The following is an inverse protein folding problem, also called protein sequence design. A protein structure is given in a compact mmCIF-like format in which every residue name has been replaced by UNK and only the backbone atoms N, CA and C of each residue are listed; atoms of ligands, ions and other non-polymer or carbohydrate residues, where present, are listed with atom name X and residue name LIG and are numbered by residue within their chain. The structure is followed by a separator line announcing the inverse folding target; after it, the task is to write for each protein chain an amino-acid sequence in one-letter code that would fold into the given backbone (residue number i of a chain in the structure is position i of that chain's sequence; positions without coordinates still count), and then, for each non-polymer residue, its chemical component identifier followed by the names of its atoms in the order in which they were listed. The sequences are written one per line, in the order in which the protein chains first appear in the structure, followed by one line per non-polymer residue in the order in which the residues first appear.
data_IF_976369915234
#
_entry.id   IF_976369915234
#
_cell.length_a   1.000
_cell.length_b   1.000
_cell.length_c   1.000
_cell.angle_alpha   90.00
_cell.angle_beta   90.00
_cell.angle_gamma   90.00
#
_symmetry.space_group_name_H-M   'P 1'
#
loop_
_entity.id
_entity.type
_entity.pdbx_description
1 polymer ?
#
# COMPACT_ATOMS: atom_id res chain seq x y z
N UNK A 1 -18.69 14.93 47.47
CA UNK A 1 -17.61 14.37 46.46
C UNK A 1 -18.63 14.18 45.58
N UNK A 2 -18.37 14.56 44.54
CA UNK A 2 -18.87 14.76 43.16
C UNK A 2 -17.84 13.98 41.91
N UNK A 3 -18.18 12.67 41.59
CA UNK A 3 -17.27 11.77 40.71
C UNK A 3 -17.07 12.56 39.13
N UNK A 4 -16.76 13.88 39.06
CA UNK A 4 -16.33 14.18 37.54
C UNK A 4 -16.44 12.83 36.33
N UNK A 5 -17.37 12.53 35.98
CA UNK A 5 -16.69 11.59 34.77
C UNK A 5 -16.71 12.32 33.69
N UNK A 6 -15.40 12.45 33.58
CA UNK A 6 -14.30 13.24 32.57
C UNK A 6 -14.03 12.18 31.59
N UNK A 7 -15.16 11.82 30.96
CA UNK A 7 -15.27 10.58 29.94
C UNK A 7 -14.81 11.74 28.59
N UNK A 8 -13.40 12.07 28.32
CA UNK A 8 -13.49 12.51 26.74
C UNK A 8 -14.18 12.16 25.85
N UNK A 9 -14.51 12.50 24.92
CA UNK A 9 -15.23 11.97 24.11
C UNK A 9 -14.74 11.40 23.15
N UNK A 10 -14.73 9.89 22.93
CA UNK A 10 -14.47 9.22 21.70
C UNK A 10 -14.26 9.80 20.32
N UNK A 11 -13.34 10.31 20.09
CA UNK A 11 -12.86 10.81 18.49
C UNK A 11 -13.74 12.02 18.49
N UNK A 12 -12.77 12.93 17.76
CA UNK A 12 -13.24 14.03 17.01
C UNK A 12 -14.24 13.97 15.66
N UNK A 13 -15.10 14.25 16.04
CA UNK A 13 -16.12 14.62 14.42
C UNK A 13 -15.21 14.81 13.06
N UNK A 14 -15.51 14.37 12.32
CA UNK A 14 -14.50 14.90 10.74
C UNK A 14 -14.50 16.28 10.98
N UNK A 15 -15.82 16.35 11.09
CA UNK A 15 -16.33 18.15 10.94
C UNK A 15 -15.88 19.22 11.77
N UNK A 16 -15.10 18.53 12.41
CA UNK A 16 -14.13 19.04 13.57
C UNK A 16 -12.53 19.28 13.43
N UNK A 17 -12.36 18.58 12.61
CA UNK A 17 -10.76 18.53 12.17
C UNK A 17 -10.65 19.19 11.12
N UNK A 18 -9.63 20.23 11.02
CA UNK A 18 -9.67 20.54 9.83
C UNK A 18 -9.03 19.68 8.68
N UNK A 19 -9.68 19.76 7.29
CA UNK A 19 -9.39 19.04 6.44
C UNK A 19 -8.18 19.80 5.56
N UNK A 20 -6.88 18.45 5.48
CA UNK A 20 -6.03 19.52 4.71
C UNK A 20 -6.00 19.34 3.50
N UNK A 21 -5.52 20.33 2.69
CA UNK A 21 -5.29 21.06 1.44
C UNK A 21 -5.70 19.79 0.61
N UNK A 22 -4.85 18.88 0.60
CA UNK A 22 -4.32 17.59 -0.40
C UNK A 22 -5.87 16.83 -0.19
N UNK A 23 -6.77 16.79 0.72
CA UNK A 23 -7.96 15.86 0.88
C UNK A 23 -9.31 16.56 0.00
N UNK A 24 -9.19 17.69 -0.18
CA UNK A 24 -9.88 19.03 -1.25
C UNK A 24 -10.76 18.14 -2.18
N UNK A 25 -9.85 17.39 -2.99
CA UNK A 25 -10.37 16.58 -4.49
C UNK A 25 -10.86 15.31 -4.06
N UNK A 26 -10.82 14.85 -2.41
CA UNK A 26 -11.92 13.89 -2.26
C UNK A 26 -12.96 13.93 -1.97
N UNK A 27 -13.81 12.92 -2.64
CA UNK A 27 -15.37 12.63 -2.44
C UNK A 27 -15.74 12.60 -0.52
N UNK A 28 -16.81 12.49 -0.09
CA UNK A 28 -17.37 12.44 1.38
C UNK A 28 -17.61 11.93 1.59
N UNK A 29 -18.24 11.22 2.43
CA UNK A 29 -19.29 10.27 3.00
C UNK A 29 -20.54 11.29 3.55
N UNK A 30 -22.20 10.35 3.77
CA UNK A 30 -22.63 11.11 4.46
C UNK A 30 -22.25 11.74 5.94
N UNK A 31 -21.60 11.25 6.70
CA UNK A 31 -20.79 12.10 7.58
C UNK A 31 -19.93 13.20 7.78
N UNK A 32 -19.36 13.02 6.57
CA UNK A 32 -18.62 13.85 6.02
C UNK A 32 -17.04 13.96 6.19
N UNK A 33 -16.44 12.66 6.47
CA UNK A 33 -15.82 12.20 6.14
C UNK A 33 -15.04 11.87 4.66
N UNK A 34 -13.52 12.41 4.47
CA UNK A 34 -13.37 11.91 3.29
C UNK A 34 -13.02 10.14 3.17
N UNK A 35 -13.63 9.99 1.81
CA UNK A 35 -13.72 8.66 1.15
C UNK A 35 -11.97 8.89 0.92
N UNK A 36 -11.25 7.83 1.44
CA UNK A 36 -9.48 7.77 1.39
C UNK A 36 -9.34 6.47 0.30
N UNK A 37 -8.30 6.79 -0.61
CA UNK A 37 -7.57 6.34 -2.01
C UNK A 37 -7.96 5.35 -1.67
N UNK A 38 -7.53 4.29 -0.76
CA UNK A 38 -7.47 2.88 -0.78
C UNK A 38 -8.67 1.88 -0.04
N UNK A 39 -9.88 2.66 -0.39
CA UNK A 39 -11.38 2.29 0.52
C UNK A 39 -12.23 1.87 -0.80
N UNK A 40 -12.46 0.71 -1.12
CA UNK A 40 -13.25 0.42 -2.26
C UNK A 40 -14.42 1.47 -2.07
N UNK A 41 -14.60 1.69 -2.91
CA UNK A 41 -16.10 2.57 -3.22
C UNK A 41 -16.33 2.71 -5.15
N UNK A 42 -17.83 1.60 -5.30
CA UNK A 42 -18.49 1.67 -6.03
C UNK A 42 -19.60 2.67 -5.81
N UNK A 43 -20.21 3.05 -7.20
CA UNK A 43 -21.56 3.95 -6.94
C UNK A 43 -22.30 2.87 -6.09
N UNK A 44 -22.92 3.92 -5.01
CA UNK A 44 -24.14 3.15 -3.97
C UNK A 44 -23.11 2.41 -2.60
N UNK A 45 -21.80 1.98 -3.10
CA UNK A 45 -21.38 1.13 -2.10
C UNK A 45 -19.96 1.72 -1.38
N UNK A 46 -19.61 1.64 -0.47
CA UNK A 46 -18.58 2.33 -0.16
C UNK A 46 -17.60 1.48 1.46
N UNK A 47 -16.98 0.48 1.08
CA UNK A 47 -16.36 -0.62 1.84
C UNK A 47 -15.40 -0.08 3.19
N UNK A 48 -15.58 1.02 4.14
CA UNK A 48 -14.90 0.84 5.25
C UNK A 48 -14.70 0.03 6.15
N UNK A 49 -15.09 -0.80 5.76
CA UNK A 49 -14.45 -2.28 6.67
C UNK A 49 -12.99 -3.43 5.89
N UNK A 50 -12.85 -2.92 4.79
CA UNK A 50 -11.44 -3.22 4.51
C UNK A 50 -10.75 -2.59 3.61
N UNK A 51 -9.29 -2.87 3.46
CA UNK A 51 -8.50 -1.85 2.34
C UNK A 51 -9.00 -2.98 1.31
N UNK A 52 -8.61 -2.35 -0.17
CA UNK A 52 -9.16 -2.54 -1.09
C UNK A 52 -7.43 -2.89 -1.85
N UNK A 53 -6.83 -4.71 -1.80
CA UNK A 53 -6.02 -4.91 -2.32
C UNK A 53 -5.77 -4.44 -4.01
N UNK A 54 -6.71 -4.14 -5.01
CA UNK A 54 -6.61 -3.70 -6.14
C UNK A 54 -6.04 -1.92 -5.90
N UNK A 55 -7.01 -1.44 -5.47
CA UNK A 55 -6.08 0.15 -5.18
C UNK A 55 -4.77 0.14 -4.66
N UNK A 56 -4.23 -0.74 -3.93
CA UNK A 56 -3.36 -1.01 -3.20
C UNK A 56 -2.49 -1.16 -4.25
N UNK A 57 -2.84 -1.74 -5.64
CA UNK A 57 -1.44 -2.35 -6.57
C UNK A 57 -1.61 -1.12 -7.19
N UNK A 58 -2.46 -0.15 -7.46
CA UNK A 58 -2.33 1.13 -8.36
C UNK A 58 -1.53 1.99 -7.43
N UNK A 59 -1.98 2.23 -6.21
CA UNK A 59 -1.29 3.58 -5.44
C UNK A 59 -0.11 2.81 -5.45
N UNK A 60 1.03 1.86 -5.13
CA UNK A 60 1.80 1.19 -5.57
C UNK A 60 2.38 1.60 -6.95
N UNK A 61 2.05 1.33 -8.16
CA UNK A 61 2.69 1.24 -9.55
C UNK A 61 2.80 2.79 -9.48
N UNK A 62 1.89 3.37 -9.31
CA UNK A 62 1.78 5.04 -9.39
C UNK A 62 2.67 6.13 -8.24
N UNK A 63 3.19 5.58 -7.26
CA UNK A 63 3.77 5.82 -5.84
C UNK A 63 2.74 6.99 -5.26
N UNK A 64 1.75 6.54 -5.02
CA UNK A 64 0.71 7.02 -4.62
C UNK A 64 0.45 7.42 -2.88
N UNK A 65 -0.08 8.21 -2.22
CA UNK A 65 -0.64 7.91 -0.74
C UNK A 65 -1.78 7.34 -0.51
N UNK A 66 -1.58 6.62 -0.35
CA UNK A 66 -3.09 5.22 0.45
C UNK A 66 -4.34 6.52 0.59
N UNK A 67 -3.95 7.66 1.28
CA UNK A 67 -5.18 8.51 1.92
C UNK A 67 -5.86 9.46 0.94
N UNK A 68 -4.79 9.96 -0.27
CA UNK A 68 -5.23 10.76 -0.92
C UNK A 68 -5.12 11.09 -2.41
N UNK A 69 -4.66 9.66 -2.35
CA UNK A 69 -4.15 9.70 -4.02
C UNK A 69 -3.54 10.50 -4.57
N UNK A 70 -2.60 11.26 -4.13
CA UNK A 70 -1.35 12.41 -4.57
C UNK A 70 -0.30 11.41 -4.50
N UNK A 71 0.84 11.87 -5.50
CA UNK A 71 1.82 11.66 -5.96
C UNK A 71 3.14 12.13 -4.34
N UNK A 72 3.79 10.90 -3.58
CA UNK A 72 4.94 10.98 -2.88
C UNK A 72 5.62 12.19 -3.23
N UNK A 73 6.17 12.48 -4.76
CA UNK A 73 7.80 13.30 -5.19
C UNK A 73 8.71 12.53 -4.04
N UNK A 74 9.49 13.90 -3.85
CA UNK A 74 10.60 13.89 -2.49
C UNK A 74 9.76 13.57 -0.85
N UNK A 75 8.39 13.62 -0.47
CA UNK A 75 8.13 13.26 0.61
C UNK A 75 8.15 12.13 1.11
N UNK A 76 8.33 12.08 2.60
CA UNK A 76 8.35 10.67 3.07
C UNK A 76 7.25 9.62 3.63
N UNK A 77 7.30 8.54 3.17
CA UNK A 77 6.28 7.54 3.23
C UNK A 77 6.11 7.36 4.55
N UNK A 78 4.76 7.79 4.98
CA UNK A 78 4.74 7.18 6.34
C UNK A 78 3.70 5.91 6.67
N UNK A 79 4.10 5.47 7.96
CA UNK A 79 3.37 4.28 8.24
C UNK A 79 3.07 4.38 9.55
N UNK A 80 1.38 4.00 9.92
CA UNK A 80 1.21 4.14 11.29
C UNK A 80 1.84 2.74 11.68
N UNK A 81 1.80 3.07 13.07
CA UNK A 81 2.17 1.51 14.01
C UNK A 81 1.62 1.74 15.46
N UNK A 82 1.38 0.48 16.14
CA UNK A 82 1.11 0.26 17.90
C UNK A 82 2.27 -0.55 18.16
N UNK A 83 2.83 -1.21 17.63
CA UNK A 83 4.00 -1.81 18.15
C UNK A 83 5.57 -1.04 17.99
N UNK A 84 6.16 -0.94 19.39
CA UNK A 84 7.35 -0.25 19.35
C UNK A 84 8.50 -0.84 18.85
N UNK A 85 8.39 -2.05 18.63
CA UNK A 85 9.52 -2.90 18.03
C UNK A 85 9.66 -2.64 16.66
N UNK A 86 8.23 -2.35 15.65
CA UNK A 86 7.84 -1.92 14.60
C UNK A 86 8.60 -0.94 14.54
N UNK A 87 8.03 0.28 15.03
CA UNK A 87 8.26 2.08 15.18
C UNK A 87 10.01 2.22 14.97
N UNK A 88 10.73 1.56 15.84
CA UNK A 88 12.03 1.44 16.17
C UNK A 88 12.49 0.69 14.75
N UNK A 89 12.47 -0.29 14.28
CA UNK A 89 12.99 -1.03 13.34
C UNK A 89 13.87 0.26 11.85
N UNK A 90 14.62 -0.51 11.21
CA UNK A 90 15.40 0.70 9.82
C UNK A 90 14.57 0.20 8.76
N UNK A 91 13.55 -1.14 8.76
CA UNK A 91 12.83 -1.61 7.52
C UNK A 91 11.57 -2.25 8.56
N UNK A 92 10.41 -1.36 7.53
CA UNK A 92 9.09 -1.81 7.93
C UNK A 92 8.40 -2.39 7.04
N UNK A 93 7.63 -3.70 7.18
CA UNK A 93 6.66 -4.38 6.46
C UNK A 93 5.40 -4.55 6.52
N UNK A 94 4.84 -3.60 6.20
CA UNK A 94 3.23 -3.07 6.63
C UNK A 94 2.29 -4.05 5.08
N UNK A 95 1.15 -4.66 5.87
CA UNK A 95 -0.21 -4.48 4.61
C UNK A 95 -0.74 -3.60 4.32
N UNK A 96 -0.18 -2.63 4.81
CA UNK A 96 -0.97 -0.99 4.88
C UNK A 96 0.36 -0.08 3.70
N UNK A 97 -0.31 0.47 2.59
CA UNK A 97 0.21 1.24 1.76
C UNK A 97 0.18 2.43 2.64
N UNK A 98 1.38 3.15 2.23
CA UNK A 98 2.12 4.37 2.95
C UNK A 98 1.13 5.70 2.62
N UNK A 99 1.87 6.29 3.30
CA UNK A 99 0.72 7.65 3.50
C UNK A 99 1.82 8.78 3.64
N UNK A 100 1.19 10.23 3.58
CA UNK A 100 2.07 11.22 3.60
C UNK A 100 1.76 11.82 4.85
N UNK A 101 3.10 12.51 6.00
CA UNK A 101 2.61 13.34 7.24
C UNK A 101 1.49 13.63 7.89
N UNK A 102 0.82 14.70 6.58
CA UNK A 102 -0.30 15.42 7.19
C UNK A 102 -1.62 14.52 6.85
N UNK A 103 -1.69 13.36 6.11
CA UNK A 103 -2.60 12.46 6.05
C UNK A 103 -2.20 11.24 7.34
N UNK A 104 -1.20 11.10 7.35
CA UNK A 104 -0.93 10.18 8.60
C UNK A 104 -1.79 10.49 9.62
N UNK A 105 -0.98 12.07 9.88
CA UNK A 105 -1.76 12.66 10.89
C UNK A 105 -3.05 13.02 11.44
N UNK A 106 -3.69 13.74 9.80
CA UNK A 106 -5.26 13.83 10.17
C UNK A 106 -6.03 12.01 10.44
N UNK A 107 -5.37 11.46 9.90
CA UNK A 107 -5.83 10.18 10.07
C UNK A 107 -6.17 9.72 11.19
N UNK A 108 -4.80 10.18 12.04
CA UNK A 108 -4.43 9.58 13.73
C UNK A 108 -5.62 10.91 14.77
N UNK A 109 -6.23 11.52 14.38
CA UNK A 109 -7.28 12.61 14.54
C UNK A 109 -8.69 11.98 14.17
N UNK A 110 -8.99 11.44 13.33
CA UNK A 110 -10.68 11.13 12.42
C UNK A 110 -10.92 9.49 12.84
N UNK A 111 -9.84 8.89 12.38
CA UNK A 111 -9.91 7.04 12.85
C UNK A 111 -9.88 6.69 13.77
N UNK A 112 -11.64 6.46 13.61
CA UNK A 112 -11.80 5.61 15.41
C UNK A 112 -10.72 4.44 15.74
N UNK A 113 -10.23 3.60 15.14
CA UNK A 113 -8.99 2.64 15.26
C UNK A 113 -7.52 3.41 15.90
N UNK A 114 -7.58 4.71 15.30
CA UNK A 114 -6.04 5.12 15.56
C UNK A 114 -6.34 6.29 16.72
N UNK A 115 -7.18 7.47 16.81
CA UNK A 115 -7.61 8.29 17.50
C UNK A 115 -7.84 7.84 18.99
N UNK A 116 -8.40 6.77 19.08
CA UNK A 116 -9.19 6.78 20.31
C UNK A 116 -8.05 5.27 21.20
N UNK A 117 -8.19 6.00 21.98
CA UNK A 117 -7.33 4.56 22.87
C UNK A 117 -7.76 4.22 23.81
N UNK A 118 -7.46 2.41 23.69
CA UNK A 118 -8.30 1.13 23.82
C UNK A 118 -9.07 0.91 22.65
N UNK A 119 -9.50 1.55 21.14
CA UNK A 119 -10.04 1.23 20.86
C UNK A 119 -10.14 -0.26 20.41
N UNK A 120 -11.17 -1.52 19.86
CA UNK A 120 -11.02 -2.63 19.94
C UNK A 120 -11.41 -3.21 18.95
N UNK A 121 -10.23 -3.58 18.60
CA UNK A 121 -10.43 -4.60 17.18
C UNK A 121 -12.06 -5.40 17.09
N UNK A 122 -12.01 -5.18 15.71
CA UNK A 122 -13.28 -5.99 15.04
C UNK A 122 -12.97 -6.89 14.85
N UNK A 123 -11.48 -7.83 14.54
CA UNK A 123 -11.25 -8.64 13.17
C UNK A 123 -11.51 -9.76 14.08
N UNK A 124 -11.29 -10.62 12.98
CA UNK A 124 -11.62 -12.58 13.66
C UNK A 124 -10.43 -12.55 14.83
N UNK A 125 -9.49 -12.49 14.18
CA UNK A 125 -7.88 -12.43 15.37
C UNK A 125 -8.06 -11.77 16.35
N UNK A 126 -8.10 -10.80 16.53
CA UNK A 126 -8.18 -9.51 17.34
C UNK A 126 -9.46 -9.03 18.21
N UNK A 127 -10.49 -9.66 17.85
CA UNK A 127 -11.61 -9.22 18.61
C UNK A 127 -11.72 -9.08 19.45
N UNK A 128 -11.69 -7.67 20.78
CA UNK A 128 -11.67 -7.65 21.38
C UNK A 128 -10.76 -6.96 21.99
N UNK A 129 -9.41 -7.20 21.51
CA UNK A 129 -7.60 -6.89 21.89
C UNK A 129 -8.18 -5.15 21.78
N UNK A 130 -7.74 -4.80 23.17
CA UNK A 130 -7.74 -3.42 23.28
C UNK A 130 -6.10 -2.65 21.93
N UNK A 131 -6.14 -1.68 21.77
CA UNK A 131 -5.02 -1.23 21.21
C UNK A 131 -4.24 -1.11 22.52
N UNK A 132 -2.79 -0.59 22.58
CA UNK A 132 -1.96 0.27 22.98
C UNK A 132 -2.62 1.80 22.98
N UNK A 133 -1.91 2.45 24.32
CA UNK A 133 -1.97 3.67 24.18
C UNK A 133 -1.19 4.62 23.37
N UNK A 134 -0.32 4.12 23.14
CA UNK A 134 0.52 5.27 22.16
C UNK A 134 0.38 4.59 20.73
N UNK A 135 0.40 5.54 19.74
CA UNK A 135 0.81 5.22 18.48
C UNK A 135 2.01 5.95 17.84
N UNK A 136 2.54 5.03 16.41
CA UNK A 136 4.24 5.69 16.29
C UNK A 136 3.15 5.84 15.21
N UNK A 137 4.02 6.97 14.36
CA UNK A 137 4.21 7.58 12.71
C UNK A 137 5.41 7.69 12.33
N UNK A 138 6.45 6.69 11.47
CA UNK A 138 7.33 6.54 10.86
C UNK A 138 7.37 6.90 9.87
N UNK A 139 8.31 7.78 9.51
CA UNK A 139 8.13 8.50 8.28
C UNK A 139 9.73 7.65 7.42
N UNK A 140 9.47 6.94 6.56
CA UNK A 140 10.37 6.71 5.33
C UNK A 140 10.85 7.32 4.21
N UNK A 141 12.34 7.26 4.03
CA UNK A 141 12.70 7.37 2.46
C UNK A 141 11.76 7.43 1.56
N UNK A 142 11.98 5.65 1.35
CA UNK A 142 11.33 5.11 0.52
C UNK A 142 10.46 3.94 0.54
N UNK A 143 9.52 3.58 -0.32
CA UNK A 143 9.25 1.84 -0.18
C UNK A 143 10.41 0.89 -1.24
N UNK A 144 10.66 0.36 -0.58
CA UNK A 144 11.97 -0.64 -1.37
C UNK A 144 11.26 -1.93 -2.48
N UNK A 145 10.12 -1.86 -1.47
CA UNK A 145 9.55 -3.14 -2.82
C UNK A 145 8.41 -3.26 -2.17
N UNK A 146 7.61 -3.55 -2.92
CA UNK A 146 6.08 -4.51 -3.15
C UNK A 146 6.12 -5.94 -3.33
N UNK A 147 5.12 -6.37 -2.59
CA UNK A 147 4.72 -8.18 -2.73
C UNK A 147 3.43 -8.88 -2.56
N UNK A 148 3.49 -9.55 -3.39
CA UNK A 148 2.09 -10.49 -2.51
C UNK A 148 2.26 -11.56 -1.74
N UNK A 149 1.84 -11.78 -0.46
CA UNK A 149 2.37 -12.73 0.73
C UNK A 149 1.16 -12.96 1.36
N UNK A 150 1.00 -14.35 1.83
CA UNK A 150 -0.07 -14.25 2.95
C UNK A 150 -0.39 -13.11 4.08
N UNK A 151 -1.32 -12.91 4.44
CA UNK A 151 -1.81 -12.10 5.66
C UNK A 151 -1.34 -12.62 6.85
N UNK A 152 -0.74 -12.19 7.65
CA UNK A 152 -0.36 -12.45 9.45
C UNK A 152 -1.59 -12.09 10.02
N UNK A 153 -2.79 -11.57 9.58
CA UNK A 153 -4.37 -11.04 9.85
C UNK A 153 -5.04 -11.70 9.27
N UNK A 154 -5.09 -12.85 8.48
CA UNK A 154 -6.17 -12.99 7.83
C UNK A 154 -5.29 -14.67 6.72
N UNK A 155 -5.04 -15.44 7.65
CA UNK A 155 -4.50 -16.40 6.83
C UNK A 155 -4.62 -17.10 5.94
N UNK A 156 -5.89 -17.21 5.36
CA UNK A 156 -6.06 -17.67 3.90
C UNK A 156 -5.91 -16.91 3.36
N UNK A 157 -5.64 -15.89 3.54
CA UNK A 157 -5.63 -14.53 2.30
C UNK A 157 -4.30 -13.82 1.64
N UNK A 158 -3.70 -13.85 0.92
CA UNK A 158 -2.82 -12.91 0.25
C UNK A 158 -3.18 -11.69 -0.27
N UNK A 159 -2.15 -10.95 0.41
CA UNK A 159 -2.41 -8.98 0.47
C UNK A 159 -0.86 -8.94 -0.05
N UNK A 160 -0.86 -7.10 -0.85
CA UNK A 160 -0.08 -6.93 -0.89
C UNK A 160 1.06 -6.28 0.49
N UNK A 161 2.22 -6.43 0.59
CA UNK A 161 2.77 -5.83 1.41
C UNK A 161 4.03 -4.77 0.92
N UNK A 162 4.36 -3.58 1.97
CA UNK A 162 5.20 -2.77 1.83
C UNK A 162 6.34 -2.78 2.20
N UNK A 163 7.76 -3.30 2.08
CA UNK A 163 8.78 -2.95 2.39
C UNK A 163 9.22 -1.53 2.43
N UNK A 164 8.95 -0.30 3.65
CA UNK A 164 9.99 0.75 3.27
C UNK A 164 11.12 0.52 4.28
N UNK A 165 11.99 1.82 3.73
CA UNK A 165 13.31 1.31 4.27
C UNK A 165 13.61 3.11 4.33
N UNK A 166 15.16 3.04 5.52
CA UNK A 166 15.55 4.84 5.86
C UNK A 166 14.56 5.61 5.90
N UNK A 167 14.61 4.96 7.46
CA UNK A 167 13.68 6.15 8.48
C UNK A 167 14.52 6.92 8.93
N UNK A 168 13.87 8.15 8.71
CA UNK A 168 14.39 9.72 9.12
C UNK A 168 13.60 10.67 9.97
N UNK A 169 12.04 9.93 9.91
CA UNK A 169 11.54 10.79 10.91
C UNK A 169 10.91 9.43 11.70
N UNK A 170 10.42 9.96 13.39
CA UNK A 170 9.19 9.15 13.88
C UNK A 170 8.65 9.92 14.86
N UNK A 171 7.01 9.98 14.84
CA UNK A 171 6.48 10.84 15.89
C UNK A 171 5.76 9.25 16.67
N UNK A 172 5.89 10.27 18.05
CA UNK A 172 5.42 9.36 19.22
C UNK A 172 4.28 10.10 19.64
N UNK A 173 3.20 9.52 19.24
CA UNK A 173 1.91 9.72 20.33
C UNK A 173 0.91 9.15 21.34
N UNK A 174 1.53 9.66 22.40
CA UNK A 174 0.64 8.89 23.90
C UNK A 174 -0.29 9.88 23.84
N UNK A 175 -0.73 10.70 23.62
CA UNK A 175 -1.97 11.79 23.54
C UNK A 175 -2.98 11.99 22.90
N UNK A 176 -3.61 12.15 22.81
CA UNK A 176 -4.49 13.61 22.13
C UNK A 176 -4.23 14.44 21.39
N UNK A 177 -3.90 15.28 22.52
CA UNK A 177 -3.44 16.50 23.04
C UNK A 177 -1.95 16.49 21.85
N UNK A 178 -0.80 15.43 22.22
CA UNK A 178 0.19 14.94 21.38
C UNK A 178 0.04 15.37 20.00
N UNK A 179 -1.21 14.41 19.55
CA UNK A 179 -1.44 14.26 17.79
C UNK A 179 -2.31 15.17 17.39
N UNK A 180 -3.01 16.61 18.49
CA UNK A 180 -3.57 17.54 17.75
C UNK A 180 -2.85 18.20 17.21
N UNK A 181 -1.74 18.60 18.23
CA UNK A 181 -0.53 19.38 18.20
C UNK A 181 0.42 18.79 16.63
N UNK A 182 1.10 17.60 16.97
CA UNK A 182 1.70 17.50 15.82
C UNK A 182 0.71 17.97 14.34
N UNK A 183 -0.69 17.35 14.34
CA UNK A 183 -1.24 17.58 13.19
C UNK A 183 -1.19 19.35 12.48
N UNK A 184 -1.42 19.77 13.87
CA UNK A 184 -1.47 21.51 13.54
C UNK A 184 0.21 22.35 12.97
N UNK A 185 1.07 21.55 13.62
CA UNK A 185 2.48 21.23 12.71
C UNK A 185 2.24 21.48 11.63
N UNK A 186 1.87 20.09 11.11
CA UNK A 186 1.97 19.54 9.52
C UNK A 186 1.12 20.22 8.78
N UNK A 187 -0.16 20.94 9.27
CA UNK A 187 -1.31 22.07 8.56
C UNK A 187 -0.64 23.02 8.25
N UNK A 188 0.67 23.71 8.59
CA UNK A 188 0.93 24.75 8.80
C UNK A 188 2.47 24.88 7.88
N UNK A 189 2.84 23.69 7.55
CA UNK A 189 4.02 23.33 6.61
C UNK A 189 3.44 22.78 5.42
N UNK A 190 2.09 21.95 5.19
CA UNK A 190 1.78 21.87 3.97
C UNK A 190 2.02 22.66 2.98
N UNK A 191 2.77 21.73 2.11
CA UNK A 191 2.88 22.27 0.68
C UNK A 191 1.83 21.51 -0.42
N UNK A 192 1.04 22.58 -0.87
CA UNK A 192 0.47 22.03 -2.09
C UNK A 192 1.16 21.21 -2.96
N UNK A 193 0.66 20.03 -3.48
CA UNK A 193 1.40 19.18 -4.29
C UNK A 193 0.83 19.45 -5.60
N UNK A 194 1.63 19.65 -6.24
CA UNK A 194 1.79 20.43 -7.96
C UNK A 194 2.14 18.81 -8.64
N UNK A 195 0.57 18.66 -9.38
CA UNK A 195 1.00 17.43 -9.94
C UNK A 195 0.22 17.98 -11.70
N UNK A 196 0.94 16.93 -12.37
CA UNK A 196 1.14 17.19 -14.04
C UNK A 196 -0.15 17.27 -14.48
N UNK A 197 -0.67 17.34 -15.82
CA UNK A 197 -2.23 16.30 -16.00
C UNK A 197 -1.99 15.09 -15.92
N UNK A 198 -1.45 14.12 -16.55
CA UNK A 198 -1.14 12.77 -16.37
C UNK A 198 -1.51 12.33 -15.05
N UNK A 199 -0.66 13.02 -14.29
CA UNK A 199 -0.98 12.86 -12.35
C UNK A 199 -2.45 12.66 -11.89
N UNK A 200 -2.63 13.92 -12.41
CA UNK A 200 -4.37 14.38 -12.40
C UNK A 200 -4.85 13.56 -12.66
N UNK A 201 -5.20 13.40 -13.82
CA UNK A 201 -6.27 12.26 -14.88
C UNK A 201 -5.87 11.00 -13.52
N UNK A 202 -4.95 9.93 -12.92
CA UNK A 202 -4.39 9.02 -11.95
C UNK A 202 -5.23 9.33 -11.17
N UNK A 203 -5.45 10.16 -10.06
CA UNK A 203 -6.12 10.56 -9.20
C UNK A 203 -7.17 10.89 -9.44
N UNK A 204 -8.04 11.36 -10.37
CA UNK A 204 -9.27 11.48 -10.64
C UNK A 204 -9.86 9.87 -10.72
N UNK A 205 -9.52 9.39 -11.64
CA UNK A 205 -10.17 7.92 -11.66
C UNK A 205 -9.57 6.95 -10.77
N UNK A 206 -8.70 7.17 -10.15
CA UNK A 206 -8.72 6.32 -8.65
C UNK A 206 -9.73 7.18 -7.49
N UNK A 207 -10.29 8.11 -7.34
CA UNK A 207 -10.89 9.26 -6.72
C UNK A 207 -12.86 9.34 -6.94
N UNK A 208 -12.74 8.95 -8.31
CA UNK A 208 -14.29 9.44 -8.83
C UNK A 208 -14.92 7.78 -8.95
N UNK A 209 -16.34 7.96 -8.86
CA UNK A 209 -17.14 7.21 -9.30
C UNK A 209 -17.19 6.27 -10.74
N UNK A 210 -17.06 5.49 -11.26
CA UNK A 210 -17.25 4.60 -12.31
C UNK A 210 -19.16 4.82 -12.65
N UNK A 211 -19.01 4.98 -14.15
CA UNK A 211 -20.36 5.14 -14.56
C UNK A 211 -21.23 3.66 -14.79
N UNK A 212 -20.83 2.40 -14.55
CA UNK A 212 -21.21 0.78 -14.17
C UNK A 212 -21.49 1.06 -12.45
N UNK A 213 -22.56 0.35 -12.32
CA UNK A 213 -22.93 0.37 -11.05
C UNK A 213 -22.13 -1.16 -10.29
N UNK A 214 -21.84 -0.68 -8.98
CA UNK A 214 -21.29 -2.03 -8.23
C UNK A 214 -19.29 -2.32 -9.09
N UNK A 215 -18.86 -1.55 -9.68
CA UNK A 215 -17.81 -1.39 -10.06
C UNK A 215 -17.08 -0.24 -9.17
N UNK A 216 -15.84 -0.70 -8.83
CA UNK A 216 -14.87 0.03 -7.99
C UNK A 216 -13.92 0.21 -8.59
N UNK A 217 -13.91 2.07 -8.56
CA UNK A 217 -13.06 2.92 -9.74
C UNK A 217 -11.36 2.26 -9.42
N UNK A 218 -11.34 2.13 -8.34
CA UNK A 218 -10.16 1.65 -7.95
C UNK A 218 -9.54 -0.06 -8.49
N UNK A 219 -10.54 -1.16 -9.08
CA UNK A 219 -10.28 -1.85 -9.51
C UNK A 219 -9.98 -2.18 -10.97
N UNK A 220 -10.69 -1.12 -11.55
CA UNK A 220 -10.66 -0.68 -13.05
C UNK A 220 -9.03 -0.40 -12.87
N UNK A 221 -8.83 0.69 -12.26
CA UNK A 221 -7.15 1.62 -12.29
C UNK A 221 -6.15 -0.23 -11.94
N UNK A 222 -6.78 -0.50 -11.09
CA UNK A 222 -5.68 -2.18 -11.23
C UNK A 222 -5.46 -2.48 -12.29
N UNK A 223 -6.70 -2.77 -12.99
CA UNK A 223 -6.41 -3.46 -14.46
C UNK A 223 -5.61 -2.90 -15.11
N UNK A 224 -5.10 -1.41 -15.48
CA UNK A 224 -4.74 -0.44 -16.31
C UNK A 224 -3.53 -0.51 -15.48
N UNK A 225 -3.04 -0.62 -14.17
CA UNK A 225 -1.80 -0.59 -13.21
C UNK A 225 -1.52 -1.81 -14.01
N UNK A 226 -2.06 -2.92 -13.74
CA UNK A 226 -1.75 -4.26 -14.41
C UNK A 226 -0.41 -4.15 -15.56
N UNK A 227 -1.74 -3.92 -16.46
CA UNK A 227 -0.86 -3.37 -17.57
C UNK A 227 0.28 -2.98 -18.08
N UNK A 228 0.45 -1.86 -17.01
CA UNK A 228 1.49 -0.53 -17.27
C UNK A 228 2.86 -1.15 -16.43
N UNK A 229 2.75 -2.36 -15.62
CA UNK A 229 4.12 -3.40 -15.02
C UNK A 229 3.56 -3.79 -14.02
N UNK A 230 2.23 -3.43 -12.88
CA UNK A 230 1.81 -4.26 -11.93
C UNK A 230 1.67 -5.96 -11.93
N UNK A 231 1.58 -6.05 -13.22
CA UNK A 231 1.61 -7.89 -13.47
C UNK A 231 3.02 -8.37 -12.78
N UNK A 232 3.98 -7.10 -12.93
CA UNK A 232 5.35 -7.85 -12.90
C UNK A 232 5.97 -7.72 -11.13
N UNK A 233 4.74 -7.41 -10.15
CA UNK A 233 5.02 -7.39 -8.90
C UNK A 233 4.82 -8.85 -8.24
N UNK A 234 6.00 -8.90 -7.65
CA UNK A 234 6.35 -10.55 -6.73
C UNK A 234 4.97 -11.09 -6.50
N UNK A 235 4.42 -12.31 -6.98
CA UNK A 235 3.28 -12.64 -5.34
C UNK A 235 1.67 -12.13 -6.51
N UNK A 236 1.87 -10.66 -6.85
CA UNK A 236 0.60 -10.39 -7.62
C UNK A 236 -0.77 -10.99 -7.91
N UNK A 237 -0.30 -11.90 -8.90
CA UNK A 237 -1.76 -12.75 -9.13
C UNK A 237 -1.80 -14.04 -8.12
N UNK A 238 -1.31 -14.00 -7.04
CA UNK A 238 -1.84 -14.90 -5.93
C UNK A 238 -2.67 -13.77 -4.89
N UNK A 239 -2.77 -12.47 -5.07
CA UNK A 239 -3.25 -11.31 -3.80
C UNK A 239 -4.56 -11.67 -4.37
N UNK A 240 -5.53 -11.44 -3.00
CA UNK A 240 -7.00 -11.47 -3.67
C UNK A 240 -7.38 -10.33 -4.16
N UNK A 241 -8.43 -10.92 -4.64
CA UNK A 241 -8.81 -10.09 -6.19
C UNK A 241 -8.18 -9.66 -6.92
N UNK A 242 -7.06 -10.34 -7.44
CA UNK A 242 -6.47 -10.41 -8.66
C UNK A 242 -6.49 -11.50 -9.63
N UNK A 243 -6.78 -12.21 -8.95
CA UNK A 243 -6.53 -13.62 -9.86
C UNK A 243 -6.96 -14.01 -10.91
N UNK A 244 -8.35 -13.09 -11.52
CA UNK A 244 -8.89 -12.62 -12.44
C UNK A 244 -7.82 -12.34 -13.87
N UNK A 245 -6.99 -11.44 -13.42
CA UNK A 245 -6.07 -11.15 -14.30
C UNK A 245 -4.29 -12.23 -14.63
N UNK A 246 -4.42 -12.74 -13.70
CA UNK A 246 -3.34 -14.02 -13.55
C UNK A 246 -3.61 -15.17 -14.03
N UNK A 247 -4.92 -15.33 -14.40
CA UNK A 247 -5.58 -16.85 -15.05
C UNK A 247 -5.52 -16.48 -16.21
N UNK A 248 -6.33 -15.00 -16.95
CA UNK A 248 -5.99 -14.77 -18.16
C UNK A 248 -5.37 -14.66 -18.85
N UNK A 249 -4.69 -15.50 -19.36
CA UNK A 249 -3.14 -14.84 -20.20
C UNK A 249 -3.41 -13.99 -20.99
N UNK A 250 -4.72 -13.52 -21.79
CA UNK A 250 -4.30 -11.86 -22.40
C UNK A 250 -3.71 -11.22 -21.93
N UNK A 251 -4.10 -10.75 -20.17
CA UNK A 251 -3.69 -9.66 -19.70
C UNK A 251 -2.26 -9.70 -19.41
N UNK A 252 -1.59 -10.99 -19.05
CA UNK A 252 -0.11 -11.27 -19.02
C UNK A 252 0.60 -10.90 -20.08
N UNK A 253 0.17 -11.46 -21.31
CA UNK A 253 0.54 -10.82 -22.93
C UNK A 253 0.88 -9.60 -22.92
N UNK A 254 -0.69 -8.71 -22.98
CA UNK A 254 -0.45 -7.56 -22.99
C UNK A 254 0.36 -6.28 -22.48
N UNK A 255 0.24 -7.35 -21.16
CA UNK A 255 1.84 -6.23 -19.97
C UNK A 255 2.59 -6.68 -20.60
N UNK A 256 3.49 -7.50 -20.80
CA UNK A 256 4.42 -8.16 -21.59
C UNK A 256 5.00 -7.23 -22.87
N UNK A 257 3.79 -7.19 -23.68
CA UNK A 257 3.86 -6.38 -24.69
C UNK A 257 4.20 -4.90 -24.75
N UNK A 258 3.44 -4.37 -23.78
CA UNK A 258 3.38 -2.99 -23.47
C UNK A 258 4.71 -2.58 -22.56
N UNK A 259 5.37 -3.53 -21.82
CA UNK A 259 7.10 -3.59 -21.56
C UNK A 259 7.74 -3.97 -22.84
N UNK A 260 8.02 -4.76 -23.68
CA UNK A 260 8.91 -4.93 -24.39
C UNK A 260 8.74 -4.29 -26.26
N UNK A 261 7.41 -3.71 -26.75
CA UNK A 261 7.04 -2.63 -27.56
C UNK A 261 6.79 -1.93 -26.99
N UNK A 262 7.38 -0.76 -26.77
CA UNK A 262 7.40 1.12 -27.03
C UNK A 262 6.31 1.13 -27.68
N UNK A 263 6.73 0.59 -28.88
CA UNK A 263 5.39 1.17 -29.69
C UNK A 263 4.05 0.97 -29.79
N UNK A 264 3.68 -0.08 -29.04
CA UNK A 264 2.31 -0.98 -29.17
C UNK A 264 1.75 -0.38 -27.79
N UNK A 265 2.74 0.29 -26.59
CA UNK A 265 2.06 1.27 -25.31
C UNK A 265 1.08 2.50 -25.82
N UNK A 266 1.53 3.20 -26.87
CA UNK A 266 1.04 4.47 -27.64
C UNK A 266 -0.56 3.83 -28.57
N UNK A 267 -0.17 2.64 -28.87
CA UNK A 267 -2.02 2.34 -29.37
C UNK A 267 -3.00 2.53 -28.48
N UNK A 268 -2.79 2.81 -26.97
CA UNK A 268 -3.51 2.78 -26.01
C UNK A 268 -3.53 4.11 -25.54
N UNK A 269 -3.15 5.20 -25.93
CA UNK A 269 -3.65 6.19 -25.70
C UNK A 269 -4.67 6.92 -26.57
N UNK A 270 -4.68 6.06 -27.17
CA UNK A 270 -5.94 6.98 -28.09
C UNK A 270 -7.57 5.84 -28.10
N UNK A 271 -7.36 4.43 -26.66
CA UNK A 271 -7.98 3.71 -26.33
C UNK A 271 -9.63 4.40 -25.70
N UNK A 272 -10.28 3.84 -26.38
CA UNK A 272 -11.98 4.10 -25.41
C UNK A 272 -11.97 3.97 -23.84
N UNK A 273 -11.11 3.12 -23.51
CA UNK A 273 -11.03 2.60 -21.94
C UNK A 273 -10.40 3.61 -21.03
N UNK A 274 -10.73 4.90 -20.46
CA UNK A 274 -10.46 5.75 -20.22
C UNK A 274 -9.32 5.66 -18.80
N UNK A 275 -9.23 4.50 -18.18
CA UNK A 275 -8.51 4.23 -17.01
C UNK A 275 -7.00 3.30 -17.63
N UNK A 276 -6.98 2.51 -18.71
CA UNK A 276 -5.98 2.08 -19.69
C UNK A 276 -5.29 3.36 -20.10
N UNK A 277 -5.94 3.75 -20.77
CA UNK A 277 -5.50 5.81 -21.35
C UNK A 277 -4.72 6.47 -20.16
N UNK A 278 -5.65 6.52 -19.08
CA UNK A 278 -4.83 7.67 -18.49
C UNK A 278 -3.56 7.00 -18.20
N UNK A 279 -3.46 5.41 -17.35
CA UNK A 279 -2.32 4.76 -16.95
C UNK A 279 -1.26 4.68 -18.38
N UNK A 280 -1.71 4.56 -19.59
CA UNK A 280 -0.34 4.54 -20.33
C UNK A 280 0.21 6.18 -20.74
N UNK A 281 -0.61 7.09 -20.86
CA UNK A 281 -0.41 8.23 -21.11
C UNK A 281 0.85 8.58 -20.13
N UNK A 282 0.12 8.46 -18.48
CA UNK A 282 1.14 8.46 -17.35
C UNK A 282 2.67 8.02 -17.65
N UNK A 283 2.77 6.47 -17.97
CA UNK A 283 3.54 5.51 -18.51
C UNK A 283 5.08 6.63 -19.65
N UNK A 284 3.86 6.74 -20.52
CA UNK A 284 4.53 7.74 -21.70
C UNK A 284 5.45 9.09 -21.52
N UNK A 285 4.25 9.86 -20.37
CA UNK A 285 4.93 11.14 -20.15
C UNK A 285 5.89 10.96 -19.08
N UNK A 286 6.95 9.75 -18.72
CA UNK A 286 7.74 9.94 -17.69
C UNK A 286 9.39 9.86 -18.01
N UNK A 287 10.11 10.34 -18.45
CA UNK A 287 11.38 10.34 -18.08
C UNK A 287 12.23 8.76 -17.05
N UNK A 288 11.21 9.48 -15.86
CA UNK A 288 11.84 8.38 -14.47
C UNK A 288 10.82 7.60 -14.40
N UNK A 289 10.18 6.70 -14.14
CA UNK A 289 9.91 5.56 -13.27
C UNK A 289 9.64 5.62 -11.70
N UNK A 290 8.73 5.62 -10.73
CA UNK A 290 8.55 5.52 -9.68
C UNK A 290 9.76 4.15 -9.15
N UNK A 291 10.44 4.30 -8.28
CA UNK A 291 11.68 3.08 -8.39
C UNK A 291 10.67 1.73 -7.75
N UNK A 292 9.53 1.69 -7.60
CA UNK A 292 8.87 0.10 -7.60
C UNK A 292 8.63 -0.05 -8.81
N UNK A 293 8.01 0.84 -9.51
CA UNK A 293 7.90 0.29 -11.12
C UNK A 293 8.99 -0.10 -12.16
N UNK A 294 9.68 0.97 -12.11
CA UNK A 294 11.42 0.59 -12.45
C UNK A 294 11.58 -0.64 -12.17
N UNK A 295 11.69 -1.06 -10.86
CA UNK A 295 11.95 -2.05 -10.46
C UNK A 295 11.51 -3.59 -10.61
N UNK A 296 10.32 -3.62 -10.90
CA UNK A 296 9.25 -4.41 -11.52
C UNK A 296 9.36 -4.67 -13.17
N UNK A 297 9.51 -3.89 -13.67
CA UNK A 297 10.02 -3.74 -15.30
C UNK A 297 11.09 -4.33 -15.58
N UNK A 298 12.38 -3.42 -14.97
CA UNK A 298 13.60 -4.09 -15.12
C UNK A 298 13.74 -5.79 -14.49
N UNK A 299 12.76 -6.11 -13.57
CA UNK A 299 12.45 -7.66 -13.44
C UNK A 299 12.51 -8.42 -14.25
N UNK A 300 11.05 -7.92 -15.00
CA UNK A 300 10.59 -8.84 -15.65
C UNK A 300 11.78 -8.51 -17.80
N UNK A 301 12.02 -7.37 -17.83
CA UNK A 301 12.98 -7.31 -18.85
C UNK A 301 14.21 -7.96 -18.96
N UNK A 302 14.79 -8.77 -17.62
CA UNK A 302 16.00 -9.30 -17.67
C UNK A 302 15.06 -10.74 -17.61
N UNK A 303 14.43 -10.94 -17.13
CA UNK A 303 13.70 -12.73 -17.49
C UNK A 303 13.38 -12.65 -18.82
N UNK A 304 13.07 -11.76 -19.66
CA UNK A 304 12.72 -11.85 -20.61
C UNK A 304 13.74 -12.11 -21.85
N UNK A 305 14.72 -11.67 -21.08
CA UNK A 305 16.29 -11.39 -22.04
C UNK A 305 17.26 -12.47 -22.04
N UNK A 306 16.77 -13.20 -20.43
CA UNK A 306 18.20 -14.17 -20.08
C UNK A 306 17.39 -16.22 -20.33
N UNK A 307 15.80 -15.65 -20.66
CA UNK A 307 14.84 -17.04 -20.67
C UNK A 307 14.26 -17.00 -18.82
N UNK A 308 13.56 -17.90 -19.00
CA UNK A 308 13.39 -17.92 -17.19
C UNK A 308 14.90 -19.08 -16.69
N UNK A 309 15.63 -18.45 -15.77
CA UNK A 309 16.33 -19.19 -14.91
C UNK A 309 15.39 -20.49 -15.00
N UNK A 310 16.10 -21.54 -15.18
CA UNK A 310 15.46 -23.05 -15.07
C UNK A 310 15.40 -22.65 -13.23
N UNK A 311 13.80 -23.47 -12.70
CA UNK A 311 13.76 -23.49 -11.56
C UNK A 311 14.58 -24.88 -11.22
N UNK A 312 15.98 -23.90 -10.81
CA UNK A 312 17.50 -24.66 -10.30
C UNK A 312 18.21 -23.93 -9.68
N UNK A 313 18.31 -24.42 -8.29
CA UNK A 313 18.97 -24.31 -7.42
C UNK A 313 19.39 -22.46 -7.12
N UNK A 314 18.46 -22.50 -6.38
CA UNK A 314 18.69 -21.03 -4.99
C UNK A 314 18.00 -21.84 -3.99
N UNK A 315 18.45 -22.87 -2.99
CA UNK A 315 18.20 -23.28 -1.97
C UNK A 315 18.87 -24.74 -1.71
N UNK A 316 19.78 -24.41 -0.49
CA UNK A 316 20.26 -26.05 -0.02
C UNK A 316 19.87 -26.49 0.30
N UNK A 317 19.28 -27.98 -0.53
CA UNK A 317 18.90 -28.66 -0.11
C UNK A 317 20.30 -29.90 0.32
N UNK A 318 20.14 -29.80 1.91
CA UNK A 318 21.30 -30.57 2.32
C UNK A 318 21.24 -31.93 1.64
N UNK A 319 21.75 -32.70 1.17
CA UNK A 319 21.91 -33.60 0.45
C UNK A 319 21.66 -34.77 1.88
N UNK A 320 20.83 -35.55 2.20
CA UNK A 320 20.12 -36.26 3.09
C UNK A 320 21.42 -37.44 3.41
N UNK A 321 22.27 -37.41 2.13
CA UNK A 321 23.36 -38.87 2.66
C UNK A 321 24.83 -38.21 3.01
N UNK A 322 24.96 -36.65 2.49
CA UNK A 322 25.60 -36.05 3.30
C UNK A 322 25.96 -35.89 4.65
N UNK A 323 24.38 -35.77 5.26
CA UNK A 323 24.37 -34.93 6.57
C UNK A 323 24.23 -36.59 7.29
N UNK A 324 23.67 -37.81 6.46
CA UNK A 324 23.84 -38.89 7.32
C UNK A 324 25.29 -39.49 7.63
N UNK A 325 26.02 -38.99 6.80
CA UNK A 325 27.84 -38.82 6.84
C UNK A 325 28.69 -37.93 7.83
N UNK A 326 28.16 -36.49 7.90
CA UNK A 326 28.49 -36.67 8.73
C UNK A 326 28.06 -36.53 10.36
N UNK A 327 26.60 -36.92 10.95
CA UNK A 327 26.34 -37.95 11.74
C UNK A 327 27.15 -38.72 12.10
N UNK A 328 27.52 -39.83 11.59
CA UNK A 328 28.10 -40.92 11.28
C UNK A 328 29.61 -40.90 11.62
N UNK A 329 30.35 -39.97 11.03
CA UNK A 329 31.42 -39.23 11.37
C UNK A 329 31.82 -38.71 12.87
N UNK A 330 30.84 -37.82 13.23
CA UNK A 330 30.80 -37.30 15.00
C UNK A 330 30.43 -38.58 15.36
N UNK A 331 29.56 -39.75 15.95
CA UNK A 331 29.56 -40.74 16.57
C UNK A 331 30.86 -41.26 16.84
N UNK A 332 31.25 -41.44 15.71
CA UNK A 332 32.85 -42.26 15.17
C UNK A 332 33.80 -41.90 16.21
N UNK A 333 34.00 -40.50 16.32
CA UNK A 333 34.73 -39.68 16.89
C UNK A 333 34.71 -39.36 18.74
N UNK A 334 33.37 -39.95 18.32
CA UNK A 334 32.77 -40.22 20.52
C UNK A 334 33.46 -41.32 21.09
N UNK A 335 33.11 -42.49 20.59
CA UNK A 335 33.72 -43.40 20.98
C UNK A 335 35.25 -43.96 21.17
N UNK A 336 35.80 -42.95 20.52
CA UNK A 336 38.03 -42.98 20.79
C UNK A 336 38.11 -42.16 22.00
N UNK A 337 37.39 -41.55 22.46
CA UNK A 337 37.88 -40.66 23.82
C UNK A 337 37.54 -41.40 25.26
#
# INVERSE_FOLDING_TARGET
MTFGDSRSPAGRGPRSVPKPKRLAHLRLDPRGYPIIAVIGQAPGDIDFGALSERRKLALATFDLCAVCALPFGEELRWQVSVDEAAATAKTLVSSEAPVHEVCALYAAQVCPFVSSPYARHGDEIRRGLKRPEVTFLTGFRQTARVFGRRSGLQTSERVLHFETTDVEQRLRLSSSAEAIDAYQRALQTEVEVTIDEAEREIATRLTELTTEESEDSGSVMAGAAWFVGGAFCPGVGKVQGMQRFAEDPMYTALARRVLLEPGFAKKFEETDDLYTRAAVKWLNSRDHLPKILASWRNTALNRARHGRPSPGKSGGGIDPRKSKRKLQGAARRKNRR
#
